data_IF_886304027785
#
_entry.id   IF_886304027785
#
_cell.length_a   1.000
_cell.length_b   1.000
_cell.length_c   1.000
_cell.angle_alpha   90.00
_cell.angle_beta   90.00
_cell.angle_gamma   90.00
#
_symmetry.space_group_name_H-M   'P 1'
#
loop_
_entity.id
_entity.type
_entity.pdbx_description
1 polymer ?
#
# COMPACT_ATOMS: atom_id res chain seq x y z
N UNK A 1 62.90 37.27 40.73
CA UNK A 1 63.83 36.70 41.48
C UNK A 1 63.67 34.75 41.16
N UNK A 2 63.94 34.32 40.51
CA UNK A 2 65.16 33.52 40.12
C UNK A 2 65.66 32.86 41.41
N UNK A 3 66.43 31.83 40.40
CA UNK A 3 66.73 30.25 41.04
C UNK A 3 65.72 29.20 41.30
N UNK A 4 66.09 27.79 41.34
CA UNK A 4 67.01 26.82 41.63
C UNK A 4 66.89 25.31 41.39
N UNK A 5 67.20 24.67 39.42
CA UNK A 5 68.67 24.00 39.34
C UNK A 5 68.38 22.88 40.56
N UNK A 6 68.07 21.46 40.18
CA UNK A 6 69.37 20.35 40.09
C UNK A 6 68.18 19.18 39.81
N UNK A 7 68.07 18.17 38.83
CA UNK A 7 69.80 17.68 38.32
C UNK A 7 69.79 16.11 39.14
N UNK A 8 69.66 15.49 38.52
CA UNK A 8 70.35 13.75 38.67
C UNK A 8 69.69 12.83 40.18
N UNK A 9 69.47 12.03 39.87
CA UNK A 9 69.93 10.74 39.26
C UNK A 9 69.50 9.57 39.11
N UNK A 10 69.72 8.56 38.58
CA UNK A 10 69.31 6.95 37.70
C UNK A 10 69.20 5.85 39.30
N UNK A 11 68.68 5.14 39.54
CA UNK A 11 68.83 3.74 39.65
C UNK A 11 68.02 2.57 38.51
N UNK A 12 68.31 1.82 38.50
CA UNK A 12 67.67 0.71 37.39
C UNK A 12 67.96 -0.31 38.41
N UNK A 13 66.48 -0.78 38.28
CA UNK A 13 65.98 -2.35 38.73
C UNK A 13 65.18 -3.12 37.88
N UNK A 14 66.36 -4.22 36.93
CA UNK A 14 65.06 -4.66 35.79
C UNK A 14 64.76 -5.79 37.07
N UNK A 15 63.36 -6.57 36.76
CA UNK A 15 63.40 -7.93 37.47
C UNK A 15 61.78 -8.31 36.52
N UNK A 16 61.93 -9.26 36.27
CA UNK A 16 60.65 -10.30 35.92
C UNK A 16 59.05 -10.14 35.48
N UNK A 17 58.89 -10.06 33.92
CA UNK A 17 57.81 -11.19 33.78
C UNK A 17 57.77 -12.31 33.79
N UNK A 18 56.54 -13.04 34.62
CA UNK A 18 55.56 -13.63 33.57
C UNK A 18 54.16 -13.40 33.86
N UNK A 19 53.32 -13.21 32.63
CA UNK A 19 52.06 -13.86 32.47
C UNK A 19 51.07 -13.97 33.48
N UNK A 20 50.35 -12.44 32.98
CA UNK A 20 49.33 -12.32 33.77
C UNK A 20 47.81 -12.31 32.35
N UNK A 21 47.17 -13.71 32.06
CA UNK A 21 46.35 -12.98 30.86
C UNK A 21 45.47 -11.91 31.11
N UNK A 22 45.46 -11.07 30.06
CA UNK A 22 44.12 -10.77 29.23
C UNK A 22 43.39 -11.24 29.42
N UNK A 23 41.98 -11.44 30.23
CA UNK A 23 40.52 -11.05 29.92
C UNK A 23 40.43 -10.20 29.29
N UNK A 24 40.02 -10.34 27.81
CA UNK A 24 39.47 -9.58 26.87
C UNK A 24 38.49 -9.08 27.78
N UNK A 25 38.51 -7.48 28.23
CA UNK A 25 36.95 -6.96 28.73
C UNK A 25 36.17 -6.95 27.36
N UNK A 26 35.18 -7.47 27.69
CA UNK A 26 33.83 -8.03 27.43
C UNK A 26 33.23 -6.51 26.89
N UNK A 27 33.44 -5.95 25.63
CA UNK A 27 32.35 -5.21 25.30
C UNK A 27 30.96 -5.35 25.87
N UNK A 28 30.85 -4.87 26.96
CA UNK A 28 28.95 -4.91 27.30
C UNK A 28 28.72 -3.83 26.29
N UNK A 29 28.05 -4.61 24.97
CA UNK A 29 27.08 -4.30 24.25
C UNK A 29 26.06 -3.34 24.93
N UNK A 30 26.14 -2.34 25.92
CA UNK A 30 25.20 -1.39 26.10
C UNK A 30 23.99 -1.71 25.21
N UNK A 31 23.23 -2.08 25.84
CA UNK A 31 21.86 -1.99 25.39
C UNK A 31 20.88 -0.24 25.16
N UNK A 32 22.16 0.81 25.38
CA UNK A 32 21.85 1.74 25.05
C UNK A 32 21.64 2.63 23.54
N UNK A 33 22.19 1.87 22.66
CA UNK A 33 22.03 2.45 21.63
C UNK A 33 20.65 2.27 20.47
N UNK A 34 19.81 1.01 21.06
CA UNK A 34 18.58 1.03 20.57
C UNK A 34 17.85 2.53 20.49
N UNK A 35 18.07 3.43 19.92
CA UNK A 35 17.64 4.42 20.05
C UNK A 35 16.05 4.71 19.29
N UNK A 36 15.62 4.60 20.03
CA UNK A 36 14.10 4.49 19.42
C UNK A 36 13.42 5.92 19.63
N UNK A 37 14.40 6.47 20.21
CA UNK A 37 13.94 8.64 20.03
C UNK A 37 13.38 8.25 18.84
N UNK A 38 12.54 8.76 18.75
CA UNK A 38 11.33 9.85 17.67
C UNK A 38 11.88 9.15 16.45
N UNK A 39 11.48 8.56 15.83
CA UNK A 39 10.71 7.76 14.49
C UNK A 39 9.44 8.82 14.30
N UNK A 40 10.36 9.99 13.85
CA UNK A 40 9.45 10.81 12.97
C UNK A 40 8.58 10.07 12.16
N UNK A 41 7.37 10.04 11.81
CA UNK A 41 6.75 9.40 10.61
C UNK A 41 7.19 10.24 9.66
N UNK A 42 8.03 9.28 8.56
CA UNK A 42 8.76 9.62 7.49
C UNK A 42 7.51 9.99 6.37
N UNK A 43 8.10 9.98 4.94
CA UNK A 43 6.78 9.58 3.75
C UNK A 43 5.90 9.06 4.03
N UNK A 44 4.76 9.79 4.57
CA UNK A 44 3.61 9.10 4.42
C UNK A 44 2.81 8.64 2.65
N UNK A 45 2.36 7.53 2.63
CA UNK A 45 1.33 7.00 1.76
C UNK A 45 0.12 6.78 2.18
N UNK A 46 -1.27 6.90 1.26
CA UNK A 46 -2.46 6.38 2.02
C UNK A 46 -3.07 5.59 0.77
N UNK A 47 -3.76 4.73 1.22
CA UNK A 47 -4.91 4.14 0.12
C UNK A 47 -6.11 4.08 0.45
N UNK A 48 -7.11 4.17 -0.62
CA UNK A 48 -8.20 3.76 -0.67
C UNK A 48 -8.87 1.73 -0.89
N UNK A 49 -9.39 1.50 0.22
CA UNK A 49 -9.03 -0.29 -0.18
C UNK A 49 -10.74 -0.91 0.32
N UNK A 50 -11.62 -1.30 -0.54
CA UNK A 50 -12.83 -2.20 0.02
C UNK A 50 -12.13 -3.29 0.86
N UNK A 51 -13.02 -3.36 1.59
CA UNK A 51 -12.65 -4.61 2.37
C UNK A 51 -14.12 -5.75 3.06
N UNK A 52 -13.69 -7.07 2.72
CA UNK A 52 -14.85 -8.11 2.57
C UNK A 52 -15.38 -7.72 3.96
N UNK A 53 -16.71 -7.40 4.21
CA UNK A 53 -17.41 -7.64 5.68
C UNK A 53 -17.49 -6.42 6.11
N UNK A 54 -17.49 -4.74 5.73
CA UNK A 54 -17.39 -3.73 5.96
C UNK A 54 -19.13 -4.08 5.20
N UNK A 55 -20.26 -2.52 5.91
CA UNK A 55 -21.23 -2.12 5.43
C UNK A 55 -20.77 -1.86 4.27
N UNK A 56 -22.02 -1.65 3.57
CA UNK A 56 -22.25 -1.04 2.00
C UNK A 56 -21.66 0.43 2.40
N UNK A 57 -21.46 0.83 1.48
CA UNK A 57 -20.70 2.49 1.29
C UNK A 57 -19.66 2.56 2.37
N UNK A 58 -18.90 2.09 2.90
CA UNK A 58 -17.96 1.55 3.56
C UNK A 58 -16.67 1.00 3.06
N UNK A 59 -15.02 1.71 3.66
CA UNK A 59 -14.08 1.74 2.97
C UNK A 59 -12.86 1.64 4.07
N UNK A 60 -11.71 1.15 3.92
CA UNK A 60 -10.59 1.44 4.58
C UNK A 60 -10.09 2.05 4.05
N UNK A 61 -9.20 3.57 4.63
CA UNK A 61 -8.31 4.29 4.23
C UNK A 61 -7.50 4.08 5.12
N UNK A 62 -6.35 3.60 4.43
CA UNK A 62 -4.72 2.41 4.80
C UNK A 62 -4.24 3.78 4.58
N UNK A 63 -2.86 3.81 6.08
CA UNK A 63 -1.96 4.55 5.95
C UNK A 63 -0.75 4.01 6.30
N UNK A 64 0.06 4.14 5.48
CA UNK A 64 1.57 3.41 5.13
C UNK A 64 2.73 4.59 5.42
N UNK A 65 3.89 3.44 6.86
CA UNK A 65 4.99 4.61 6.55
C UNK A 65 6.04 3.86 5.73
N UNK A 66 6.64 4.05 4.58
CA UNK A 66 7.51 3.75 3.83
C UNK A 66 8.99 3.56 4.02
N UNK A 67 9.09 2.11 4.11
CA UNK A 67 10.80 1.73 3.88
C UNK A 67 11.41 2.25 5.33
N UNK A 68 10.88 1.62 6.56
CA UNK A 68 11.50 1.58 7.18
C UNK A 68 12.33 0.66 7.65
N UNK A 69 13.67 0.91 7.40
CA UNK A 69 15.17 -0.55 7.56
C UNK A 69 15.23 -0.15 9.14
N UNK A 70 14.39 -1.82 9.77
CA UNK A 70 14.88 -2.18 10.75
C UNK A 70 16.64 -2.93 10.86
N UNK A 71 17.31 -3.14 11.57
CA UNK A 71 18.28 -4.10 11.89
C UNK A 71 18.08 -4.61 13.69
N UNK A 72 18.60 -5.64 13.50
CA UNK A 72 18.04 -7.23 14.38
C UNK A 72 16.49 -7.57 13.83
N UNK A 73 16.36 -8.75 14.74
CA UNK A 73 15.13 -9.12 14.79
C UNK A 73 13.92 -8.36 15.80
N UNK A 74 13.98 -6.94 16.28
CA UNK A 74 12.71 -6.80 16.31
C UNK A 74 11.66 -6.46 15.14
N UNK A 75 10.24 -6.18 15.53
CA UNK A 75 9.35 -6.04 14.55
C UNK A 75 8.54 -4.88 14.99
N UNK A 76 8.55 -4.06 14.06
CA UNK A 76 7.19 -3.25 14.24
C UNK A 76 6.02 -3.69 14.12
N UNK A 77 5.22 -3.13 15.09
CA UNK A 77 3.58 -2.82 15.40
C UNK A 77 3.07 -2.08 14.41
N UNK A 78 2.20 -1.69 13.79
CA UNK A 78 1.18 -0.90 13.35
C UNK A 78 1.03 0.16 13.84
N UNK A 79 0.73 1.00 12.95
CA UNK A 79 0.95 2.75 13.41
C UNK A 79 -0.70 2.51 14.25
N UNK A 80 -0.67 3.28 15.24
CA UNK A 80 -2.07 3.64 16.10
C UNK A 80 -2.33 4.68 15.62
N UNK A 81 -3.65 4.74 15.69
CA UNK A 81 -4.31 6.10 15.46
C UNK A 81 -5.60 6.59 16.25
N UNK A 82 -5.69 7.72 16.70
CA UNK A 82 -6.77 8.50 16.91
C UNK A 82 -7.63 9.68 16.02
N UNK A 83 -9.25 9.57 16.20
CA UNK A 83 -10.13 9.97 15.14
C UNK A 83 -11.09 10.86 15.65
N UNK A 84 -11.42 11.91 15.50
CA UNK A 84 -12.43 12.99 16.42
C UNK A 84 -12.67 13.71 14.68
N UNK A 85 -14.28 14.12 14.85
CA UNK A 85 -15.02 15.01 13.93
C UNK A 85 -15.15 16.36 14.63
N UNK A 86 -14.72 17.56 14.04
CA UNK A 86 -14.86 18.89 14.42
C UNK A 86 -15.01 19.40 13.41
N UNK A 87 -16.00 20.10 13.04
CA UNK A 87 -16.95 20.91 12.42
C UNK A 87 -17.09 20.47 10.81
N UNK A 88 -16.35 20.54 9.79
CA UNK A 88 -15.81 20.14 8.38
C UNK A 88 -14.58 19.08 8.01
N UNK A 89 -13.48 18.80 9.74
CA UNK A 89 -12.58 18.24 9.30
C UNK A 89 -12.69 16.66 10.13
N UNK A 90 -12.53 15.96 9.63
CA UNK A 90 -12.09 14.35 10.02
C UNK A 90 -10.62 14.53 10.28
N UNK A 91 -10.01 14.76 11.92
CA UNK A 91 -8.91 14.75 12.18
C UNK A 91 -8.74 13.57 12.54
N UNK A 92 -7.48 13.31 12.38
CA UNK A 92 -6.66 11.63 12.36
C UNK A 92 -5.54 12.07 12.70
N UNK A 93 -4.77 11.58 13.83
CA UNK A 93 -3.72 12.03 14.53
C UNK A 93 -3.14 10.16 14.36
N UNK A 94 -1.60 10.27 13.92
CA UNK A 94 -1.20 8.88 13.78
C UNK A 94 0.17 8.91 14.60
N UNK A 95 -0.34 7.84 15.63
CA UNK A 95 1.13 7.40 16.65
C UNK A 95 1.81 6.36 16.10
N UNK A 96 3.30 7.01 16.26
CA UNK A 96 4.39 6.62 15.74
C UNK A 96 4.83 5.17 15.89
N UNK A 97 4.81 3.72 15.25
CA UNK A 97 5.62 2.57 15.50
C UNK A 97 6.24 2.56 16.68
N UNK A 98 6.10 1.52 17.50
CA UNK A 98 6.83 1.32 18.58
C UNK A 98 7.44 -0.14 18.25
N UNK A 99 9.05 -0.61 18.29
CA UNK A 99 9.21 -1.89 18.20
C UNK A 99 9.06 -2.76 19.22
N UNK A 100 8.10 -3.74 18.77
CA UNK A 100 8.56 -5.20 19.89
C UNK A 100 9.74 -5.18 20.18
N UNK A 101 10.05 -5.62 21.70
CA UNK A 101 11.14 -5.86 21.99
C UNK A 101 10.86 -7.18 22.60
N UNK A 102 9.86 -7.53 22.89
CA UNK A 102 8.98 -8.22 23.88
C UNK A 102 9.74 -10.04 24.52
N UNK A 103 9.71 -10.39 22.68
CA UNK A 103 10.26 -11.40 22.11
C UNK A 103 12.15 -11.69 22.17
N UNK A 104 12.71 -10.61 22.51
CA UNK A 104 13.99 -10.35 21.58
C UNK A 104 14.91 -11.01 22.63
N UNK A 105 15.91 -12.61 22.28
CA UNK A 105 16.75 -13.35 23.12
C UNK A 105 17.48 -11.65 23.40
N UNK A 106 18.39 -11.64 24.75
CA UNK A 106 19.00 -10.88 25.07
C UNK A 106 20.89 -11.54 24.68
N UNK A 107 20.98 -12.18 24.03
CA UNK A 107 22.66 -12.64 23.13
C UNK A 107 22.61 -12.07 21.79
N UNK A 108 23.67 -11.90 21.14
CA UNK A 108 23.81 -11.49 20.05
C UNK A 108 23.52 -12.43 18.88
N UNK A 109 22.59 -12.24 17.99
CA UNK A 109 22.36 -13.61 17.25
C UNK A 109 23.09 -13.17 15.92
N UNK A 110 24.09 -14.00 15.72
CA UNK A 110 24.72 -13.23 14.66
C UNK A 110 23.16 -13.79 13.03
N UNK A 111 22.03 -14.43 13.30
CA UNK A 111 21.76 -14.44 11.94
C UNK A 111 20.56 -13.46 12.10
N UNK A 112 20.29 -12.39 12.67
CA UNK A 112 19.54 -11.01 12.86
C UNK A 112 19.80 -10.44 11.80
N UNK A 113 18.75 -10.51 10.54
CA UNK A 113 19.22 -9.69 9.05
C UNK A 113 18.70 -8.62 9.13
N UNK A 114 19.35 -7.35 8.18
CA UNK A 114 18.53 -6.30 8.27
C UNK A 114 17.08 -6.08 7.27
N UNK A 115 16.00 -6.04 7.86
CA UNK A 115 14.86 -6.16 7.19
C UNK A 115 13.68 -5.09 6.85
N UNK A 116 12.96 -4.26 5.69
CA UNK A 116 12.30 -3.25 5.49
C UNK A 116 11.00 -3.72 6.07
N UNK A 117 10.26 -3.33 6.79
CA UNK A 117 8.92 -2.93 7.58
C UNK A 117 8.71 -1.83 7.43
N UNK A 118 6.82 -1.82 6.90
CA UNK A 118 5.98 -0.79 5.77
C UNK A 118 4.52 -1.09 7.59
N UNK A 119 5.26 -0.35 8.32
CA UNK A 119 3.84 -0.32 9.27
C UNK A 119 2.63 0.46 8.76
N UNK A 120 1.28 0.61 8.91
CA UNK A 120 0.38 0.55 8.80
C UNK A 120 -0.57 0.92 9.70
N UNK A 121 -1.84 1.79 9.30
CA UNK A 121 -2.73 2.53 10.09
C UNK A 121 -4.01 1.80 9.08
N UNK A 122 -5.03 0.85 9.65
CA UNK A 122 -5.78 1.21 8.78
C UNK A 122 -7.35 1.73 9.68
N UNK A 123 -7.71 2.89 8.80
CA UNK A 123 -9.21 3.66 9.08
C UNK A 123 -10.04 3.13 8.64
N UNK A 124 -11.62 2.54 9.19
CA UNK A 124 -12.64 2.27 8.89
C UNK A 124 -13.35 3.27 8.41
N UNK A 125 -13.74 3.74 7.64
CA UNK A 125 -14.70 4.63 7.39
C UNK A 125 -15.93 4.65 6.39
N UNK A 126 -17.15 5.53 6.57
CA UNK A 126 -18.22 5.25 5.53
C UNK A 126 -18.62 6.67 4.83
N UNK A 127 -19.27 6.44 3.67
CA UNK A 127 -19.85 7.42 3.44
C UNK A 127 -21.01 8.27 4.30
N UNK A 128 -21.90 7.24 4.88
CA UNK A 128 -22.57 7.92 5.77
C UNK A 128 -22.02 8.81 7.05
N UNK A 129 -21.24 8.18 7.39
CA UNK A 129 -20.46 8.61 8.58
C UNK A 129 -19.86 9.77 8.02
N UNK A 130 -18.82 10.06 7.27
CA UNK A 130 -18.62 11.10 6.44
C UNK A 130 -19.85 12.59 6.11
N UNK A 131 -20.76 11.93 5.76
CA UNK A 131 -21.79 12.76 5.26
C UNK A 131 -22.63 13.66 6.94
N UNK A 132 -22.93 12.61 7.34
CA UNK A 132 -23.22 12.95 9.06
C UNK A 132 -22.87 14.21 9.91
N UNK A 133 -21.41 14.00 9.49
CA UNK A 133 -20.35 14.78 10.57
C UNK A 133 -19.89 16.21 9.40
N UNK A 134 -20.56 16.25 8.00
CA UNK A 134 -20.47 17.23 7.33
C UNK A 134 -19.14 17.53 6.96
N UNK A 135 -17.91 16.03 6.99
CA UNK A 135 -16.70 15.95 6.82
C UNK A 135 -16.06 16.48 5.19
N UNK A 136 -15.66 17.33 5.46
CA UNK A 136 -15.06 17.34 3.80
C UNK A 136 -13.85 17.47 3.88
N UNK A 137 -12.77 18.07 4.56
CA UNK A 137 -11.47 17.68 5.29
C UNK A 137 -11.22 16.44 5.88
N UNK A 138 -9.80 15.97 5.45
CA UNK A 138 -9.52 14.87 6.45
C UNK A 138 -8.03 15.78 7.25
N UNK A 139 -8.00 16.09 8.12
CA UNK A 139 -6.89 16.72 8.84
C UNK A 139 -5.58 16.06 9.17
N UNK A 140 -4.64 15.71 9.12
CA UNK A 140 -3.97 14.39 9.45
C UNK A 140 -2.54 15.48 10.64
N UNK A 141 -2.47 14.54 11.28
CA UNK A 141 -1.22 14.96 12.93
C UNK A 141 -0.31 13.94 12.21
N UNK A 142 0.92 14.70 12.49
CA UNK A 142 2.25 13.78 12.21
C UNK A 142 2.89 14.62 13.34
N UNK A 143 2.90 14.59 14.72
CA UNK A 143 3.63 15.53 15.13
C UNK A 143 3.90 17.05 15.63
N UNK A 144 4.49 17.85 14.78
CA UNK A 144 4.22 19.21 14.48
C UNK A 144 3.90 19.41 13.27
N UNK A 145 3.63 18.43 12.23
CA UNK A 145 3.25 18.79 11.02
C UNK A 145 1.61 18.09 10.93
N UNK A 146 1.24 19.64 9.79
CA UNK A 146 -0.14 19.57 9.84
C UNK A 146 -0.59 18.90 8.07
N UNK A 147 -1.06 17.93 8.02
CA UNK A 147 -1.37 17.65 6.21
C UNK A 147 -3.37 17.54 5.86
N UNK A 148 -3.38 18.18 4.83
CA UNK A 148 -5.16 18.08 4.79
C UNK A 148 -5.21 17.39 2.96
N UNK A 149 -6.62 16.57 3.10
CA UNK A 149 -6.77 15.89 2.14
C UNK A 149 -8.11 16.42 2.30
N UNK A 150 -8.42 16.46 0.59
CA UNK A 150 -10.00 16.76 0.42
C UNK A 150 -11.00 15.63 0.40
N UNK A 151 -12.17 15.54 0.78
CA UNK A 151 -12.98 14.85 0.53
C UNK A 151 -14.18 14.75 -0.74
N UNK A 152 -13.86 14.60 -1.60
CA UNK A 152 -15.46 14.38 -2.81
C UNK A 152 -16.08 13.34 -2.36
N UNK A 153 -17.65 13.67 -1.86
CA UNK A 153 -18.81 12.09 -1.80
C UNK A 153 -19.66 12.14 -2.71
N UNK A 154 -19.48 11.11 -3.07
CA UNK A 154 -20.53 10.88 -4.35
C UNK A 154 -21.16 9.48 -4.29
N UNK A 155 -22.59 9.16 -4.85
CA UNK A 155 -23.14 8.44 -4.53
C UNK A 155 -22.87 7.17 -5.09
N UNK A 156 -21.72 7.54 -6.20
CA UNK A 156 -21.01 5.71 -6.64
C UNK A 156 -19.40 5.92 -6.38
N UNK A 157 -18.85 7.09 -5.78
CA UNK A 157 -17.27 7.36 -5.66
C UNK A 157 -16.97 7.75 -4.08
N UNK A 158 -16.04 7.73 -3.94
CA UNK A 158 -15.34 8.76 -2.60
C UNK A 158 -13.59 8.86 -3.49
N UNK A 159 -13.31 9.98 -3.43
CA UNK A 159 -12.15 10.67 -3.77
C UNK A 159 -11.53 11.68 -3.16
N UNK A 160 -10.18 10.66 -2.52
CA UNK A 160 -9.09 12.00 -1.51
C UNK A 160 -8.33 12.41 -2.20
N UNK A 161 -7.95 13.47 -2.31
CA UNK A 161 -6.83 14.00 -2.82
C UNK A 161 -6.03 14.69 -1.83
N UNK A 162 -4.79 15.19 -2.14
CA UNK A 162 -3.92 16.56 -1.43
C UNK A 162 -4.90 17.49 -1.49
N UNK A 163 -5.17 18.59 -0.37
CA UNK A 163 -5.75 19.71 -0.60
C UNK A 163 -5.29 20.61 -1.45
N UNK A 164 -6.11 21.40 -2.20
CA UNK A 164 -5.19 22.15 -3.15
C UNK A 164 -5.68 23.65 -2.76
N UNK A 165 -6.39 23.71 -1.56
CA UNK A 165 -7.24 24.70 -1.01
C UNK A 165 -6.59 24.90 0.38
N UNK A 166 -5.85 24.18 1.01
CA UNK A 166 -5.21 24.35 2.27
C UNK A 166 -3.89 23.70 2.51
N UNK A 167 -3.14 24.52 3.35
CA UNK A 167 -1.70 24.54 3.40
C UNK A 167 -1.24 23.06 3.88
N UNK A 168 -1.17 22.24 2.65
CA UNK A 168 0.15 20.89 3.13
C UNK A 168 1.32 20.80 2.34
N UNK A 169 2.40 20.37 3.84
CA UNK A 169 3.72 19.92 3.22
C UNK A 169 4.08 19.31 2.48
N UNK A 170 4.36 19.82 1.16
CA UNK A 170 4.48 19.21 0.12
C UNK A 170 5.43 18.02 -0.07
N UNK A 171 4.95 16.85 -0.65
CA UNK A 171 5.54 15.59 -0.12
C UNK A 171 5.11 14.98 0.99
N UNK A 172 4.51 15.13 1.98
CA UNK A 172 4.46 14.99 3.29
C UNK A 172 3.08 13.24 2.86
N UNK A 173 2.76 13.46 2.20
CA UNK A 173 1.65 12.60 1.77
C UNK A 173 1.28 12.26 0.26
N UNK A 174 1.00 10.84 0.20
CA UNK A 174 0.45 10.57 -1.50
C UNK A 174 -0.36 9.36 -1.59
N UNK A 175 -1.09 9.70 -2.30
CA UNK A 175 -2.23 8.28 -2.36
C UNK A 175 -0.89 7.57 -3.45
N UNK A 176 -0.55 6.19 -2.66
CA UNK A 176 0.04 4.96 -3.21
C UNK A 176 -0.34 4.76 -4.35
N UNK A 177 0.61 4.81 -5.32
CA UNK A 177 0.39 4.54 -6.66
C UNK A 177 0.80 3.34 -6.50
N UNK A 178 -0.54 2.47 -7.52
CA UNK A 178 -0.58 1.16 -7.85
C UNK A 178 -0.51 1.25 -9.14
N UNK A 179 0.19 0.12 -10.15
CA UNK A 179 0.73 0.15 -11.36
C UNK A 179 -0.65 -0.09 -12.11
N UNK A 180 -0.79 0.86 -13.39
CA UNK A 180 -2.08 0.63 -13.85
C UNK A 180 -3.17 1.44 -13.44
N UNK A 181 -2.91 1.75 -12.07
CA UNK A 181 -4.20 2.49 -11.72
C UNK A 181 -4.20 4.08 -11.90
N UNK A 182 -5.15 4.69 -12.55
CA UNK A 182 -5.24 5.75 -13.20
C UNK A 182 -5.27 6.92 -12.31
N UNK A 183 -6.27 6.97 -10.99
CA UNK A 183 -6.68 7.84 -10.32
C UNK A 183 -6.40 6.99 -8.34
N UNK A 184 -5.54 6.67 -7.61
CA UNK A 184 -5.32 6.36 -6.83
C UNK A 184 -6.22 7.19 -5.51
N UNK A 185 -6.96 8.13 -5.99
CA UNK A 185 -6.68 8.40 -4.84
C UNK A 185 -8.75 8.64 -4.81
N UNK A 186 -9.32 7.62 -5.98
CA UNK A 186 -10.58 7.29 -5.76
C UNK A 186 -11.25 6.02 -6.18
N UNK A 187 -12.06 5.48 -4.74
CA UNK A 187 -12.37 4.30 -4.51
C UNK A 187 -13.91 4.24 -5.02
N UNK A 188 -14.17 3.42 -5.89
CA UNK A 188 -16.04 3.44 -6.43
C UNK A 188 -16.33 2.01 -5.92
N UNK A 189 -17.95 2.73 -5.34
CA UNK A 189 -18.48 1.65 -5.20
C UNK A 189 -19.13 1.14 -5.97
N UNK A 190 -18.87 0.15 -6.43
CA UNK A 190 -19.74 -0.53 -7.32
C UNK A 190 -21.13 -1.09 -7.03
N UNK A 191 -21.76 -1.42 -7.77
CA UNK A 191 -23.61 -2.41 -7.82
C UNK A 191 -22.98 -3.64 -7.83
N UNK A 192 -23.80 -4.24 -7.15
CA UNK A 192 -23.68 -5.90 -7.04
C UNK A 192 -23.53 -6.41 -8.25
N UNK A 193 -23.01 -7.49 -8.10
CA UNK A 193 -22.78 -8.15 -9.53
C UNK A 193 -21.70 -8.13 -10.40
N UNK A 194 -20.90 -6.82 -9.94
CA UNK A 194 -19.91 -6.17 -10.61
C UNK A 194 -18.75 -7.35 -10.83
N UNK A 195 -18.46 -7.58 -12.05
CA UNK A 195 -17.42 -8.37 -12.48
C UNK A 195 -16.60 -7.90 -13.41
N UNK A 196 -14.96 -8.22 -13.74
CA UNK A 196 -13.96 -8.41 -14.89
C UNK A 196 -14.39 -8.71 -15.91
N UNK A 197 -14.60 -8.71 -16.94
CA UNK A 197 -14.26 -9.58 -17.85
C UNK A 197 -12.96 -9.65 -18.61
N UNK A 198 -12.22 -10.83 -18.86
CA UNK A 198 -10.37 -10.86 -19.10
C UNK A 198 -10.38 -11.92 -20.09
N UNK A 199 -9.76 -11.77 -21.09
CA UNK A 199 -8.27 -12.97 -21.48
C UNK A 199 -7.47 -12.74 -21.67
N UNK A 200 -6.56 -13.72 -20.44
CA UNK A 200 -5.23 -13.58 -20.29
C UNK A 200 -4.40 -13.61 -21.42
N UNK A 201 -5.20 -14.71 -22.74
CA UNK A 201 -3.68 -14.99 -23.89
C UNK A 201 -4.36 -14.13 -24.89
N UNK A 202 -4.97 -13.14 -25.05
CA UNK A 202 -5.47 -11.98 -25.97
C UNK A 202 -3.66 -11.22 -25.69
N UNK A 203 -3.55 -10.89 -27.02
CA UNK A 203 -1.90 -10.09 -27.55
C UNK A 203 -2.54 -8.52 -28.07
N UNK A 204 -4.00 -8.73 -28.33
CA UNK A 204 -4.46 -7.22 -29.48
C UNK A 204 -5.63 -6.75 -28.60
N UNK A 205 -5.43 -5.52 -27.93
CA UNK A 205 -6.45 -4.81 -27.16
C UNK A 205 -7.74 -4.46 -27.54
N UNK A 206 -7.43 -3.79 -28.79
CA UNK A 206 -9.25 -2.75 -29.38
C UNK A 206 -10.21 -4.15 -29.81
N UNK A 207 -9.58 -5.31 -30.61
CA UNK A 207 -10.38 -5.97 -31.43
C UNK A 207 -10.85 -7.15 -30.20
N UNK A 208 -10.04 -7.63 -29.21
CA UNK A 208 -10.27 -8.84 -28.16
C UNK A 208 -11.53 -7.99 -27.19
N UNK A 209 -11.37 -6.46 -27.15
CA UNK A 209 -12.59 -5.85 -25.98
C UNK A 209 -13.28 -5.56 -26.81
N UNK A 210 -13.83 -5.85 -27.80
CA UNK A 210 -15.18 -5.31 -28.40
C UNK A 210 -15.99 -6.53 -28.71
N UNK A 211 -15.10 -8.12 -28.95
CA UNK A 211 -15.11 -9.41 -28.98
C UNK A 211 -15.78 -9.72 -27.58
N UNK A 212 -15.41 -9.63 -26.46
CA UNK A 212 -15.45 -9.69 -24.88
C UNK A 212 -17.11 -8.87 -24.82
N UNK A 213 -17.00 -7.42 -25.34
CA UNK A 213 -18.08 -7.05 -25.09
C UNK A 213 -19.39 -7.63 -25.70
N UNK A 214 -19.11 -7.86 -26.81
CA UNK A 214 -20.40 -8.80 -27.79
C UNK A 214 -20.89 -10.08 -27.16
N UNK A 215 -19.46 -10.56 -26.17
CA UNK A 215 -20.43 -11.81 -25.55
C UNK A 215 -20.90 -11.63 -23.99
N UNK A 216 -20.21 -11.06 -23.59
CA UNK A 216 -20.75 -10.40 -22.14
C UNK A 216 -22.22 -9.71 -22.93
N UNK A 217 -22.88 -8.85 -24.01
CA UNK A 217 -23.97 -9.05 -24.24
C UNK A 217 -24.75 -9.96 -24.60
N UNK A 218 -24.53 -10.69 -25.21
CA UNK A 218 -25.23 -11.93 -25.37
C UNK A 218 -25.95 -12.99 -24.24
N UNK A 219 -24.68 -12.54 -22.60
CA UNK A 219 -25.17 -13.67 -21.85
C UNK A 219 -25.61 -12.90 -20.53
N UNK A 220 -26.32 -11.18 -21.37
CA UNK A 220 -26.87 -10.29 -20.39
C UNK A 220 -25.85 -9.70 -19.37
N UNK A 221 -25.15 -10.06 -19.64
CA UNK A 221 -23.76 -9.11 -18.71
C UNK A 221 -23.96 -7.36 -19.21
N UNK A 222 -23.91 -6.66 -18.43
CA UNK A 222 -24.28 -5.48 -19.01
C UNK A 222 -22.82 -3.94 -19.10
N UNK A 223 -22.37 -3.67 -19.81
CA UNK A 223 -20.41 -3.10 -19.68
C UNK A 223 -21.28 -2.15 -17.99
N UNK A 224 -20.46 -1.81 -17.13
CA UNK A 224 -20.64 -1.33 -16.45
C UNK A 224 -20.28 0.47 -16.21
N UNK A 225 -20.49 1.13 -17.53
CA UNK A 225 -20.13 2.30 -17.76
C UNK A 225 -21.80 2.55 -18.04
N UNK A 226 -22.86 1.62 -18.32
CA UNK A 226 -24.05 2.30 -18.05
C UNK A 226 -24.88 2.35 -16.79
N UNK A 227 -24.36 1.82 -16.05
CA UNK A 227 -24.73 2.45 -14.42
C UNK A 227 -23.61 4.00 -14.10
N UNK A 228 -22.52 3.87 -14.13
CA UNK A 228 -21.25 4.58 -14.15
C UNK A 228 -20.84 5.17 -14.96
N UNK A 229 -21.93 6.44 -15.75
CA UNK A 229 -20.94 6.95 -17.07
C UNK A 229 -19.41 7.64 -16.45
N UNK A 230 -19.10 7.96 -16.17
CA UNK A 230 -18.11 8.85 -15.51
C UNK A 230 -16.85 7.18 -15.10
N UNK A 231 -17.34 6.16 -14.95
CA UNK A 231 -16.42 4.62 -14.43
C UNK A 231 -15.17 5.30 -15.61
N UNK A 232 -13.84 5.14 -14.65
CA UNK A 232 -12.59 5.13 -15.31
C UNK A 232 -11.97 3.85 -14.26
N UNK A 233 -11.43 2.68 -14.87
CA UNK A 233 -11.35 1.49 -15.16
C UNK A 233 -10.17 1.80 -14.26
N UNK A 234 -9.96 1.12 -12.65
CA UNK A 234 -8.95 1.58 -12.08
C UNK A 234 -7.20 0.38 -12.69
N UNK A 235 -8.00 -0.47 -13.27
CA UNK A 235 -6.95 -1.08 -14.18
C UNK A 235 -6.89 -0.85 -15.46
N UNK A 236 -5.94 0.08 -16.16
CA UNK A 236 -5.37 -0.06 -17.47
C UNK A 236 -4.86 -1.28 -18.08
N UNK A 237 -5.37 -2.70 -17.34
CA UNK A 237 -4.94 -3.76 -17.96
C UNK A 237 -5.43 -4.04 -19.21
N UNK A 238 -4.69 -4.28 -20.20
CA UNK A 238 -4.82 -4.56 -21.90
C UNK A 238 -5.72 -5.88 -21.58
N UNK A 239 -7.00 -5.78 -22.12
CA UNK A 239 -7.97 -7.01 -22.35
C UNK A 239 -8.59 -7.17 -21.10
N UNK A 240 -9.01 -6.35 -20.19
CA UNK A 240 -10.04 -6.24 -19.52
C UNK A 240 -11.31 -4.99 -19.71
N UNK A 241 -12.75 -5.51 -19.42
CA UNK A 241 -13.84 -4.78 -19.14
C UNK A 241 -14.42 -4.91 -17.97
N UNK A 242 -14.68 -3.88 -17.55
CA UNK A 242 -16.02 -4.13 -16.29
C UNK A 242 -17.49 -4.04 -17.25
N UNK A 243 -18.06 -5.00 -15.82
CA UNK A 243 -19.52 -5.44 -16.15
C UNK A 243 -20.51 -5.37 -14.93
N UNK A 244 -21.61 -5.65 -15.25
CA UNK A 244 -22.12 -5.83 -14.13
C UNK A 244 -23.10 -7.03 -14.89
N UNK A 245 -22.85 -8.37 -13.94
CA UNK A 245 -24.18 -9.52 -13.99
C UNK A 245 -25.57 -9.77 -13.00
N UNK A 246 -26.40 -9.45 -13.47
CA UNK A 246 -27.66 -8.64 -12.79
C UNK A 246 -28.18 -10.15 -12.50
N UNK A 247 -27.40 -11.29 -12.74
CA UNK A 247 -28.23 -12.54 -12.99
C UNK A 247 -27.47 -13.24 -11.78
N UNK A 248 -26.05 -12.65 -11.36
CA UNK A 248 -25.33 -13.40 -9.91
C UNK A 248 -24.59 -14.87 -10.77
N UNK A 249 -24.58 -15.05 -12.13
CA UNK A 249 -24.50 -16.44 -12.41
C UNK A 249 -22.56 -16.19 -11.98
N UNK A 250 -22.02 -15.17 -12.72
CA UNK A 250 -20.36 -15.13 -12.50
C UNK A 250 -19.73 -14.56 -11.23
N UNK A 251 -20.30 -13.62 -10.49
CA UNK A 251 -20.41 -12.62 -9.38
C UNK A 251 -19.98 -13.66 -8.18
N UNK A 252 -19.05 -13.23 -7.23
CA UNK A 252 -19.55 -14.21 -6.18
C UNK A 252 -18.54 -15.74 -5.88
N UNK A 253 -17.57 -16.17 -6.64
CA UNK A 253 -17.18 -17.25 -7.17
C UNK A 253 -15.61 -17.22 -6.42
N UNK A 254 -15.07 -16.20 -5.92
CA UNK A 254 -13.75 -15.87 -5.78
C UNK A 254 -12.34 -16.35 -6.61
N UNK A 255 -12.95 -17.38 -7.37
CA UNK A 255 -11.95 -17.33 -8.57
C UNK A 255 -12.71 -17.28 -9.69
N UNK A 256 -11.62 -17.13 -10.97
CA UNK A 256 -12.04 -16.78 -12.12
C UNK A 256 -12.99 -17.84 -12.79
N UNK A 257 -14.29 -17.16 -13.43
CA UNK A 257 -15.25 -18.45 -13.99
C UNK A 257 -15.37 -18.37 -15.74
N UNK A 258 -15.03 -19.34 -16.36
CA UNK A 258 -15.25 -19.38 -17.87
C UNK A 258 -16.49 -18.61 -17.89
N UNK A 259 -16.87 -17.53 -18.99
CA UNK A 259 -18.07 -17.11 -19.37
C UNK A 259 -18.27 -17.78 -20.78
N UNK A 260 -17.52 -17.96 -21.36
CA UNK A 260 -17.42 -18.59 -22.87
C UNK A 260 -16.13 -18.23 -23.33
N UNK A 261 -16.22 -18.52 -25.09
CA UNK A 261 -15.24 -18.49 -25.96
C UNK A 261 -15.26 -17.16 -26.95
N UNK A 262 -14.19 -16.41 -27.47
CA UNK A 262 -13.98 -15.24 -28.95
C UNK A 262 -13.27 -16.16 -29.82
N UNK A 263 -13.41 -15.87 -30.84
CA UNK A 263 -12.67 -15.92 -31.76
C UNK A 263 -11.83 -15.02 -32.31
N UNK A 264 -10.65 -14.74 -32.33
CA UNK A 264 -9.59 -13.71 -32.84
C UNK A 264 -8.77 -13.97 -33.94
N UNK A 265 -8.80 -12.70 -35.11
CA UNK A 265 -7.85 -13.25 -36.09
C UNK A 265 -6.45 -13.11 -35.68
N UNK A 266 -5.18 -14.07 -36.08
CA UNK A 266 -4.17 -14.10 -35.57
C UNK A 266 -3.47 -14.17 -37.24
N UNK A 267 -2.24 -13.10 -36.71
CA UNK A 267 -1.50 -13.10 -38.25
C UNK A 267 -0.23 -14.51 -37.66
N UNK A 268 -0.05 -15.73 -38.46
CA UNK A 268 0.96 -16.41 -38.32
C UNK A 268 2.26 -16.28 -39.83
N UNK A 269 3.28 -16.31 -39.51
CA UNK A 269 4.10 -15.45 -40.16
C UNK A 269 5.10 -16.92 -40.66
N UNK A 270 5.29 -17.52 -41.58
CA UNK A 270 6.09 -18.41 -42.47
C UNK A 270 6.59 -18.34 -43.34
N UNK A 271 7.93 -19.43 -43.75
CA UNK A 271 8.54 -18.93 -44.96
C UNK A 271 7.94 -18.96 -46.56
N UNK A 272 6.64 -19.01 -46.52
CA UNK A 272 5.59 -19.26 -47.67
C UNK A 272 4.95 -17.64 -47.73
N UNK A 273 4.84 -16.91 -46.92
CA UNK A 273 4.26 -15.56 -46.55
C UNK A 273 3.43 -15.60 -45.77
N UNK A 274 2.89 -14.74 -45.12
CA UNK A 274 1.99 -14.27 -43.92
C UNK A 274 0.76 -14.79 -44.33
N UNK A 275 0.05 -15.51 -43.05
CA UNK A 275 -1.32 -16.10 -43.36
C UNK A 275 -2.38 -15.80 -41.92
N UNK A 276 -3.40 -15.25 -42.42
CA UNK A 276 -4.14 -15.35 -41.09
C UNK A 276 -4.93 -16.27 -41.24
N UNK A 277 -4.79 -16.62 -39.86
CA UNK A 277 -5.57 -18.13 -38.96
C UNK A 277 -6.91 -17.06 -37.76
N UNK A 278 -7.31 -18.34 -37.27
CA UNK A 278 -8.37 -17.64 -36.75
C UNK A 278 -7.65 -18.26 -35.35
N UNK A 279 -7.80 -18.00 -33.71
CA UNK A 279 -7.56 -18.59 -32.50
C UNK A 279 -8.86 -18.54 -31.41
N UNK A 280 -9.45 -19.35 -30.85
CA UNK A 280 -10.03 -19.00 -30.04
C UNK A 280 -9.78 -19.39 -28.86
N UNK A 281 -9.90 -17.88 -27.70
CA UNK A 281 -9.47 -17.43 -26.80
C UNK A 281 -10.94 -17.72 -25.84
N UNK A 282 -10.47 -18.32 -24.44
CA UNK A 282 -11.63 -18.10 -23.57
C UNK A 282 -11.68 -16.92 -22.57
N UNK A 283 -12.70 -16.43 -22.19
CA UNK A 283 -13.08 -15.29 -21.58
C UNK A 283 -13.39 -15.57 -20.02
N UNK A 284 -13.02 -15.26 -19.34
CA UNK A 284 -13.13 -15.82 -17.88
C UNK A 284 -13.54 -14.12 -17.36
N UNK A 285 -14.65 -14.54 -16.12
CA UNK A 285 -15.20 -13.34 -15.21
C UNK A 285 -14.41 -13.63 -13.90
N UNK A 286 -14.00 -12.72 -12.80
CA UNK A 286 -13.36 -12.35 -11.87
C UNK A 286 -14.05 -11.17 -11.24
N UNK A 287 -14.45 -11.27 -9.86
CA UNK A 287 -14.86 -10.81 -8.88
C UNK A 287 -14.11 -9.84 -8.36
N UNK A 288 -14.09 -8.33 -8.78
CA UNK A 288 -13.97 -7.05 -8.47
C UNK A 288 -13.03 -6.96 -6.88
N UNK A 289 -13.43 -7.99 -6.20
CA UNK A 289 -12.98 -7.94 -4.70
C UNK A 289 -11.88 -8.82 -4.73
N UNK A 290 -11.51 -9.24 -5.19
CA UNK A 290 -10.20 -10.19 -5.75
C UNK A 290 -8.90 -9.80 -6.26
N UNK A 291 -9.16 -8.16 -6.20
CA UNK A 291 -8.28 -7.46 -6.96
C UNK A 291 -7.29 -6.44 -5.83
N UNK A 292 -7.04 -6.82 -4.61
CA UNK A 292 -6.94 -6.23 -3.64
C UNK A 292 -5.93 -7.13 -3.03
#
# INVERSE_FOLDING_TARGET
MAGLVRLTLLLLLISFWPGGAQAADGVALSADKMNLRNMGLGRLSYALIHAPGLPEGSFVLRFSVQGVQMTGCPALRNLSHEESFQDIYLTIRLIPPRADTTDLPTAPHLSCGGHVQNPTADIVLSKDMLRAHGARHIMLENGPVMSYLDIHLQDDRVTIRPSETLPSRAGAFSPLKQEGVADPGTLWFYPPGTIMLYSPEATDAHETDSLIRELALRNGIVPLAAYLPDFKAPLARRHAGYYVDKTERYAGHGAPVAVGTITVPEKTYGLEGDRWTSRTLTVYARDLTAYE
#
